data_IF_389281378109
#
_entry.id   IF_389281378109
#
_cell.length_a   1.000
_cell.length_b   1.000
_cell.length_c   1.000
_cell.angle_alpha   90.00
_cell.angle_beta   90.00
_cell.angle_gamma   90.00
#
_symmetry.space_group_name_H-M   'P 1'
#
loop_
_entity.id
_entity.type
_entity.pdbx_description
1 polymer ?
#
# COMPACT_ATOMS: atom_id res chain seq x y z
N UNK A 1 -31.33 26.49 -5.92
CA UNK A 1 -30.36 25.23 -6.07
C UNK A 1 -28.85 25.30 -5.73
N UNK A 2 -28.07 24.99 -4.83
CA UNK A 2 -27.02 25.32 -4.16
C UNK A 2 -25.92 24.78 -5.14
N UNK A 3 -24.94 25.89 -5.27
CA UNK A 3 -23.71 25.21 -6.62
C UNK A 3 -23.06 23.61 -5.86
N UNK A 4 -22.53 22.92 -6.74
CA UNK A 4 -20.94 23.56 -7.79
C UNK A 4 -20.38 22.72 -8.67
N UNK A 5 -19.88 23.07 -9.63
CA UNK A 5 -18.58 22.80 -10.79
C UNK A 5 -18.56 21.00 -10.55
N UNK A 6 -18.22 20.81 -11.91
CA UNK A 6 -18.00 19.16 -12.43
C UNK A 6 -16.26 19.63 -11.61
N UNK A 7 -15.94 18.54 -10.50
CA UNK A 7 -14.45 18.30 -10.37
C UNK A 7 -14.71 17.14 -11.14
N UNK A 8 -13.62 16.82 -11.76
CA UNK A 8 -13.03 15.88 -12.85
C UNK A 8 -11.94 16.43 -12.86
N UNK A 9 -10.78 17.22 -12.48
CA UNK A 9 -9.77 17.72 -12.29
C UNK A 9 -8.94 18.47 -11.29
N UNK A 10 -9.20 17.82 -10.03
CA UNK A 10 -8.41 17.77 -8.98
C UNK A 10 -7.15 16.42 -9.04
N UNK A 11 -7.98 15.26 -9.51
CA UNK A 11 -7.82 13.94 -9.72
C UNK A 11 -6.99 13.45 -10.22
N UNK A 12 -5.13 14.43 -9.94
CA UNK A 12 -4.01 13.49 -10.75
C UNK A 12 -2.88 12.62 -9.74
N UNK A 13 -3.18 13.47 -8.20
CA UNK A 13 -2.24 12.37 -7.31
C UNK A 13 -3.04 11.91 -5.97
N UNK A 14 -4.64 11.79 -6.07
CA UNK A 14 -5.38 11.19 -4.80
C UNK A 14 -4.78 9.46 -4.88
N UNK A 15 -5.02 9.23 -3.43
CA UNK A 15 -5.03 7.52 -3.49
C UNK A 15 -5.63 6.39 -3.98
N UNK A 16 -6.89 7.33 -4.32
CA UNK A 16 -7.67 6.22 -5.25
C UNK A 16 -7.31 6.62 -6.36
N UNK A 17 -6.50 7.41 -6.96
CA UNK A 17 -6.06 6.99 -8.65
C UNK A 17 -4.91 6.53 -8.57
N UNK A 18 -4.17 6.42 -7.86
CA UNK A 18 -2.94 5.78 -7.67
C UNK A 18 -3.05 4.43 -7.62
N UNK A 19 -4.16 3.83 -6.99
CA UNK A 19 -5.22 2.48 -6.41
C UNK A 19 -5.49 2.31 -8.06
N UNK A 20 -6.24 2.89 -8.65
CA UNK A 20 -6.86 2.71 -9.68
C UNK A 20 -5.84 2.40 -10.65
N UNK A 21 -4.83 3.10 -11.06
CA UNK A 21 -3.76 3.03 -11.97
C UNK A 21 -2.94 1.82 -11.48
N UNK A 22 -2.48 1.35 -10.38
CA UNK A 22 -2.08 0.38 -9.93
C UNK A 22 -2.79 -1.18 -10.31
N UNK A 23 -4.37 -0.89 -9.69
CA UNK A 23 -5.68 -2.06 -10.24
C UNK A 23 -5.31 -2.51 -11.84
N UNK A 24 -5.02 -1.43 -12.82
CA UNK A 24 -4.94 -1.63 -14.41
C UNK A 24 -3.44 -1.82 -14.50
N UNK A 25 -2.72 -2.07 -13.82
CA UNK A 25 -1.38 -2.44 -14.15
C UNK A 25 -1.24 -4.00 -13.31
N UNK A 26 -2.40 -4.42 -12.62
CA UNK A 26 -2.41 -5.54 -12.73
C UNK A 26 -2.35 -5.98 -10.97
N UNK A 27 -2.22 -4.67 -10.13
CA UNK A 27 -2.36 -4.74 -8.90
C UNK A 27 -3.55 -4.63 -8.02
N UNK A 28 -4.22 -5.96 -8.52
CA UNK A 28 -5.71 -6.02 -8.04
C UNK A 28 -5.89 -6.16 -6.82
N UNK A 29 -4.72 -6.86 -5.96
CA UNK A 29 -4.45 -7.80 -4.39
C UNK A 29 -4.23 -7.31 -3.72
N UNK A 30 -5.08 -6.64 -2.38
CA UNK A 30 -4.78 -6.21 -1.57
C UNK A 30 -3.99 -7.09 -0.54
N UNK A 31 -3.18 -6.56 0.21
CA UNK A 31 -2.52 -6.70 1.08
C UNK A 31 -2.47 -6.21 2.32
N UNK A 32 -2.22 -7.01 3.18
CA UNK A 32 -2.29 -6.54 4.94
C UNK A 32 -1.42 -7.23 5.59
N UNK A 33 -0.71 -6.09 6.97
CA UNK A 33 0.38 -6.89 7.69
C UNK A 33 -0.68 -7.58 8.88
N UNK A 34 0.01 -8.65 8.90
CA UNK A 34 -0.56 -9.07 10.40
C UNK A 34 0.76 -10.15 11.06
N UNK A 35 0.21 -10.54 12.19
CA UNK A 35 0.82 -11.25 13.15
C UNK A 35 2.37 -11.65 12.65
N UNK A 36 1.71 -12.62 11.31
CA UNK A 36 2.69 -13.95 10.84
C UNK A 36 3.42 -13.70 9.71
N UNK A 37 3.15 -12.00 9.26
CA UNK A 37 3.94 -11.54 7.93
C UNK A 37 2.73 -10.98 7.19
N UNK A 38 2.78 -10.75 5.74
CA UNK A 38 1.84 -10.39 4.51
C UNK A 38 1.24 -11.22 4.69
N UNK A 39 0.03 -10.75 5.25
CA UNK A 39 -1.78 -11.37 4.64
C UNK A 39 -2.09 -10.79 3.17
N UNK A 40 -2.21 -11.89 2.41
CA UNK A 40 -3.09 -11.24 1.24
C UNK A 40 -4.56 -11.41 1.15
N UNK A 41 -5.68 -10.45 1.48
CA UNK A 41 -6.99 -10.22 1.73
C UNK A 41 -7.30 -10.97 0.43
N UNK A 42 -7.17 -10.86 -0.78
CA UNK A 42 -8.00 -11.46 -1.92
C UNK A 42 -7.68 -13.37 -2.04
N UNK A 43 -6.28 -13.64 -1.42
CA UNK A 43 -6.52 -15.27 -1.71
C UNK A 43 -6.10 -15.56 0.08
N UNK A 44 -6.46 -15.14 0.95
CA UNK A 44 -6.27 -15.45 2.56
C UNK A 44 -4.92 -16.12 2.20
N UNK A 45 -3.64 -15.60 1.87
CA UNK A 45 -2.36 -16.14 2.36
C UNK A 45 -1.33 -15.33 2.60
N UNK A 46 -0.98 -16.24 3.67
CA UNK A 46 0.41 -15.13 4.16
C UNK A 46 2.04 -15.48 3.63
N UNK A 47 2.66 -14.44 3.10
CA UNK A 47 4.02 -13.94 2.59
C UNK A 47 4.91 -14.13 3.62
N UNK A 48 6.04 -14.48 3.57
CA UNK A 48 7.41 -14.29 4.24
C UNK A 48 7.42 -12.70 4.28
N UNK A 49 8.51 -12.06 4.45
CA UNK A 49 9.29 -11.26 4.05
C UNK A 49 10.09 -11.30 2.73
N UNK A 50 10.77 -12.70 3.13
CA UNK A 50 12.29 -12.89 2.08
C UNK A 50 11.17 -13.21 0.53
N UNK A 51 9.25 -13.22 0.53
CA UNK A 51 9.23 -13.60 -0.47
C UNK A 51 8.01 -12.48 -1.01
N UNK A 52 8.40 -11.45 -0.21
CA UNK A 52 7.88 -9.79 -0.54
C UNK A 52 9.19 -9.34 -1.08
N UNK A 53 8.81 -8.30 -2.20
CA UNK A 53 9.28 -7.57 -2.54
C UNK A 53 8.44 -6.06 -2.75
N UNK A 54 8.54 -5.09 -2.17
CA UNK A 54 8.19 -3.73 -2.10
C UNK A 54 9.24 -3.03 -3.35
N UNK A 55 8.24 -2.95 -4.60
CA UNK A 55 8.79 -2.58 -6.08
C UNK A 55 8.62 -0.66 -5.71
N UNK A 56 7.53 -0.23 -4.74
CA UNK A 56 7.49 1.16 -4.82
C UNK A 56 6.01 1.40 -3.64
N UNK A 57 6.37 2.95 -3.37
CA UNK A 57 5.59 3.20 -2.10
C UNK A 57 5.09 4.63 -2.34
N UNK A 58 4.42 4.57 -2.14
CA UNK A 58 3.47 6.14 -2.49
C UNK A 58 2.92 6.56 -1.30
N UNK A 59 3.63 8.28 -0.88
CA UNK A 59 2.88 9.08 0.90
C UNK A 59 2.13 9.38 0.21
N UNK A 60 0.40 9.42 0.79
CA UNK A 60 0.10 10.42 0.67
C UNK A 60 -0.34 11.20 2.09
N UNK A 61 -0.63 12.47 1.67
CA UNK A 61 -0.88 13.41 3.07
C UNK A 61 -2.18 13.58 2.62
N UNK A 62 -3.18 13.33 3.43
CA UNK A 62 -4.74 13.52 3.41
C UNK A 62 -4.81 15.22 3.39
N UNK A 63 -5.56 15.71 2.98
CA UNK A 63 -5.92 16.97 2.67
C UNK A 63 -6.86 17.37 3.47
N UNK A 64 -7.79 16.74 4.71
CA UNK A 64 -8.89 16.81 5.00
C UNK A 64 -8.48 17.13 6.70
N UNK A 65 -7.47 15.88 7.11
CA UNK A 65 -6.88 15.82 8.44
C UNK A 65 -5.64 15.37 8.71
N UNK A 66 -4.62 16.39 9.31
CA UNK A 66 -3.51 15.76 9.46
C UNK A 66 -2.69 14.42 10.16
N UNK A 67 -4.12 13.62 10.30
CA UNK A 67 -4.18 12.58 11.25
C UNK A 67 -4.22 11.28 9.60
N UNK A 68 -4.72 11.91 8.62
CA UNK A 68 -4.95 11.02 7.74
C UNK A 68 -3.98 10.79 6.59
N UNK A 69 -2.81 10.63 7.11
CA UNK A 69 -1.27 10.01 6.50
C UNK A 69 -1.61 8.65 5.81
N UNK A 70 -1.26 8.55 4.59
CA UNK A 70 -1.52 6.99 4.28
C UNK A 70 -0.04 6.75 3.62
N UNK A 71 0.14 5.60 3.31
CA UNK A 71 1.04 4.94 2.58
C UNK A 71 1.25 3.75 1.73
N UNK A 72 0.89 3.97 0.27
CA UNK A 72 0.46 2.98 -0.19
C UNK A 72 1.63 2.05 -0.94
N UNK A 73 2.10 1.27 -0.80
CA UNK A 73 2.84 0.35 -0.68
C UNK A 73 2.71 -0.64 -2.29
N UNK A 74 3.45 -0.65 -3.62
CA UNK A 74 3.17 -1.49 -4.62
C UNK A 74 4.29 -2.69 -3.96
N UNK A 75 3.48 -3.94 -4.12
CA UNK A 75 4.21 -4.80 -3.18
C UNK A 75 4.08 -5.86 -4.31
N UNK A 76 5.01 -6.55 -5.01
CA UNK A 76 5.52 -7.65 -5.54
C UNK A 76 5.72 -9.15 -4.70
N UNK A 77 5.60 -10.29 -4.81
CA UNK A 77 5.77 -11.68 -4.18
C UNK A 77 6.77 -12.85 -5.41
N UNK A 78 6.82 -13.42 -5.18
CA UNK A 78 7.69 -14.35 -5.78
C UNK A 78 7.22 -15.21 -6.77
N UNK A 79 6.07 -15.37 -6.34
CA UNK A 79 4.89 -15.98 -6.33
C UNK A 79 4.21 -15.47 -8.02
N UNK A 80 4.43 -14.10 -8.43
CA UNK A 80 3.97 -13.51 -9.31
C UNK A 80 2.73 -13.02 -8.80
N UNK A 81 2.36 -13.05 -7.97
CA UNK A 81 1.04 -11.90 -7.13
C UNK A 81 1.76 -10.51 -6.95
N UNK A 82 0.91 -9.73 -6.91
CA UNK A 82 1.26 -8.32 -7.19
C UNK A 82 -0.17 -7.80 -6.74
N UNK A 83 0.30 -6.76 -5.67
CA UNK A 83 -1.09 -6.20 -5.04
C UNK A 83 -0.49 -4.83 -4.23
N UNK A 84 -1.17 -4.09 -3.30
CA UNK A 84 -1.04 -3.17 -2.54
C UNK A 84 -1.20 -2.96 -1.20
N UNK A 85 -0.16 -2.69 -0.80
CA UNK A 85 -0.33 -2.78 1.09
C UNK A 85 -0.34 -1.31 1.46
N UNK A 86 -2.29 -0.72 1.62
CA UNK A 86 -2.00 0.73 2.60
C UNK A 86 -1.84 1.07 3.73
N UNK A 87 -1.35 1.08 4.37
CA UNK A 87 -0.64 1.40 5.85
C UNK A 87 -1.26 3.49 6.23
N UNK A 88 -2.02 3.26 7.33
CA UNK A 88 -2.12 4.62 8.06
C UNK A 88 -1.10 5.05 8.94
N UNK A 89 -0.15 5.63 8.12
CA UNK A 89 1.28 6.16 8.97
C UNK A 89 1.18 7.62 9.22
N UNK A 90 1.12 7.11 10.98
CA UNK A 90 0.73 8.24 12.49
C UNK A 90 0.64 7.65 13.32
N UNK A 91 -0.48 8.27 14.17
CA UNK A 91 -0.71 8.34 15.39
C UNK A 91 -1.07 6.24 15.36
N UNK A 92 -1.68 6.06 14.18
CA UNK A 92 -2.63 4.50 14.14
C UNK A 92 -1.79 3.81 13.46
N UNK A 93 0.40 4.23 13.44
CA UNK A 93 0.71 3.32 12.40
C UNK A 93 1.15 1.76 13.30
N UNK A 94 0.59 0.85 12.65
CA UNK A 94 0.66 -0.58 12.92
C UNK A 94 2.43 -0.64 12.89
N UNK A 95 3.42 -0.98 14.34
CA UNK A 95 4.44 -1.08 14.56
C UNK A 95 5.29 -2.47 13.88
N UNK A 96 4.29 -3.35 13.27
CA UNK A 96 4.33 -4.60 12.46
C UNK A 96 4.80 -4.00 11.12
N UNK A 97 4.05 -2.83 10.57
CA UNK A 97 4.55 -2.79 9.05
C UNK A 97 5.87 -2.43 8.68
N UNK A 98 6.79 -1.26 10.11
CA UNK A 98 7.30 -0.86 9.89
C UNK A 98 8.88 -2.18 10.28
N UNK A 99 8.53 -2.96 11.30
CA UNK A 99 9.25 -3.74 11.52
C UNK A 99 9.45 -5.09 10.11
N UNK A 100 7.90 -5.46 9.28
CA UNK A 100 8.24 -6.01 8.54
C UNK A 100 8.82 -5.49 6.94
N UNK A 101 8.64 -4.35 6.75
CA UNK A 101 9.17 -3.54 6.00
C UNK A 101 11.00 -3.32 6.19
N UNK A 102 11.27 -3.16 7.24
CA UNK A 102 13.08 -3.50 7.48
C UNK A 102 13.63 -4.32 7.59
N UNK A 103 12.89 -6.03 7.90
CA UNK A 103 13.04 -7.03 7.35
C UNK A 103 13.10 -7.62 5.98
N UNK A 104 12.15 -6.82 4.95
CA UNK A 104 12.18 -6.84 3.47
C UNK A 104 13.43 -6.15 3.52
N UNK A 105 13.73 -4.83 3.51
CA UNK A 105 14.88 -4.31 3.28
C UNK A 105 16.29 -4.69 3.56
N UNK A 106 16.15 -5.21 4.36
CA UNK A 106 17.77 -6.27 4.90
C UNK A 106 17.86 -7.36 4.40
N UNK A 107 16.90 -8.28 3.46
CA UNK A 107 16.42 -9.30 3.38
C UNK A 107 17.10 -8.83 1.67
N UNK A 108 16.89 -7.31 0.69
CA UNK A 108 16.33 -7.07 -0.57
C UNK A 108 18.38 -6.81 -0.43
N UNK A 109 19.12 -5.79 0.75
CA UNK A 109 20.14 -5.33 0.40
C UNK A 109 20.90 -6.64 0.66
N UNK A 110 21.38 -7.63 0.86
CA UNK A 110 22.21 -9.18 1.35
C UNK A 110 22.05 -10.13 -0.19
N UNK A 111 21.24 -9.79 -0.79
CA UNK A 111 21.04 -10.35 -2.54
C UNK A 111 22.08 -9.73 -2.90
#
# INVERSE_FOLDING_TARGET
>A
MQYEIPSTDADMKTLSSCINKLASDGYTEQFQISEDGLLSSGKGKNYRPEQVHVVNFFRFEGSSDPDDNSILYAIETDGGEKGTLTDAYGTYADPRVGKFMKEVEDISKKK
#
